data_IF_467275300544
#
_entry.id   IF_467275300544
#
_cell.length_a   1.000
_cell.length_b   1.000
_cell.length_c   1.000
_cell.angle_alpha   90.00
_cell.angle_beta   90.00
_cell.angle_gamma   90.00
#
_symmetry.space_group_name_H-M   'P 1'
#
loop_
_entity.id
_entity.type
_entity.pdbx_description
1 polymer ?
#
# COMPACT_ATOMS: atom_id res chain seq x y z
N UNK A 1 13.65 13.81 -13.63
CA UNK A 1 12.40 12.30 -14.14
C UNK A 1 11.49 12.92 -13.12
N UNK A 2 10.07 12.54 -13.42
CA UNK A 2 9.11 13.23 -13.05
C UNK A 2 9.20 12.21 -11.70
N UNK A 3 8.98 12.42 -10.42
CA UNK A 3 8.68 11.97 -9.38
C UNK A 3 7.47 12.04 -8.81
N UNK A 4 6.38 13.29 -8.98
CA UNK A 4 5.19 13.49 -9.30
C UNK A 4 4.16 12.59 -9.53
N UNK A 5 2.79 11.93 -8.90
CA UNK A 5 2.16 11.36 -9.98
C UNK A 5 1.39 12.40 -10.66
N UNK A 6 0.62 12.06 -11.75
CA UNK A 6 -0.45 12.72 -12.51
C UNK A 6 -1.61 11.96 -11.47
N UNK A 7 -2.58 13.40 -11.69
CA UNK A 7 -4.21 12.93 -11.00
C UNK A 7 -4.48 11.52 -11.81
N UNK A 8 -4.05 11.04 -12.27
CA UNK A 8 -4.95 9.90 -13.15
C UNK A 8 -4.09 8.75 -11.79
N UNK A 9 -2.73 8.51 -11.67
CA UNK A 9 -1.93 8.10 -10.92
C UNK A 9 -2.41 7.90 -9.56
N UNK A 10 -2.50 8.83 -8.87
CA UNK A 10 -2.93 9.33 -7.80
C UNK A 10 -4.75 8.97 -7.45
N UNK A 11 -5.13 8.99 -8.90
CA UNK A 11 -6.24 8.57 -8.48
C UNK A 11 -7.08 6.82 -8.08
N UNK A 12 -6.18 6.31 -9.22
CA UNK A 12 -5.95 4.70 -8.73
C UNK A 12 -5.09 4.56 -7.14
N UNK A 13 -4.56 5.13 -6.70
CA UNK A 13 -3.63 4.92 -5.61
C UNK A 13 -4.91 5.31 -4.59
N UNK A 14 -5.87 6.28 -4.69
CA UNK A 14 -6.80 6.52 -4.05
C UNK A 14 -8.02 5.58 -3.83
N UNK A 15 -8.36 5.03 -5.22
CA UNK A 15 -9.10 4.02 -5.39
C UNK A 15 -8.59 2.84 -4.92
N UNK A 16 -7.38 2.24 -4.90
CA UNK A 16 -6.71 1.21 -4.12
C UNK A 16 -6.47 0.80 -3.25
N UNK A 17 -6.42 2.02 -2.27
CA UNK A 17 -6.58 2.14 -1.00
C UNK A 17 -7.83 2.35 -0.64
N UNK A 18 -8.95 2.30 -0.98
CA UNK A 18 -10.34 2.08 -0.58
C UNK A 18 -10.69 3.99 -0.15
N UNK A 19 -10.41 4.81 -0.38
CA UNK A 19 -10.87 6.17 -0.49
C UNK A 19 -11.42 6.96 -1.51
N UNK A 20 -12.11 6.02 -2.49
CA UNK A 20 -12.98 6.01 -4.17
C UNK A 20 -13.34 4.72 -3.95
N UNK A 21 -14.79 5.59 -4.24
CA UNK A 21 -15.29 4.04 -4.87
C UNK A 21 -14.68 3.42 -5.85
N UNK A 22 -15.21 1.42 -6.04
CA UNK A 22 -14.81 0.60 -6.63
C UNK A 22 -15.49 1.08 -8.24
N UNK A 23 -14.75 1.86 -8.80
CA UNK A 23 -14.81 1.45 -10.11
C UNK A 23 -13.60 0.90 -10.74
N UNK A 24 -13.94 0.29 -12.15
CA UNK A 24 -12.92 -0.77 -12.63
C UNK A 24 -11.78 0.12 -13.25
N UNK A 25 -10.49 -0.46 -12.74
CA UNK A 25 -8.94 0.35 -12.61
C UNK A 25 -8.77 0.37 -14.69
N UNK A 26 -9.93 -0.37 -15.64
CA UNK A 26 -9.71 -0.88 -16.79
C UNK A 26 -10.54 0.60 -17.46
N UNK A 27 -12.04 0.77 -16.55
CA UNK A 27 -12.84 2.29 -16.84
C UNK A 27 -12.17 3.45 -17.07
N UNK A 28 -11.22 3.94 -15.90
CA UNK A 28 -10.64 4.99 -16.05
C UNK A 28 -9.42 5.02 -16.74
N UNK A 29 -9.43 4.54 -18.11
CA UNK A 29 -8.97 4.83 -19.51
C UNK A 29 -10.05 6.00 -20.04
N UNK A 30 -9.34 7.37 -20.19
CA UNK A 30 -9.51 8.56 -20.83
C UNK A 30 -10.24 9.72 -20.92
N UNK A 31 -11.78 9.22 -20.08
CA UNK A 31 -12.61 10.60 -19.81
C UNK A 31 -12.94 10.88 -18.17
N UNK A 32 -11.88 10.98 -17.81
CA UNK A 32 -11.99 11.55 -16.38
C UNK A 32 -12.39 12.69 -16.36
N UNK A 33 -14.21 13.19 -17.01
CA UNK A 33 -14.55 14.60 -16.35
C UNK A 33 -15.43 14.07 -15.45
N UNK A 34 -16.06 13.46 -15.02
CA UNK A 34 -17.29 13.28 -14.52
C UNK A 34 -17.22 12.82 -12.87
N UNK A 35 -15.59 13.13 -12.16
CA UNK A 35 -15.71 12.57 -10.15
C UNK A 35 -15.83 14.31 -10.52
N UNK A 36 -16.97 14.33 -9.44
CA UNK A 36 -17.07 15.75 -8.99
C UNK A 36 -15.81 16.16 -8.24
N UNK A 37 -15.10 16.65 -8.60
CA UNK A 37 -13.67 17.25 -8.42
C UNK A 37 -13.61 17.85 -6.53
N UNK A 38 -14.77 18.03 -5.46
CA UNK A 38 -15.01 17.64 -4.21
C UNK A 38 -15.01 16.51 -4.29
N UNK A 39 -15.42 15.30 -4.78
CA UNK A 39 -15.30 14.21 -4.14
C UNK A 39 -13.42 13.40 -4.05
N UNK A 40 -12.97 14.08 -5.47
CA UNK A 40 -11.39 13.55 -5.23
C UNK A 40 -10.60 14.38 -4.12
N UNK A 41 -11.28 16.16 -4.27
CA UNK A 41 -10.42 16.67 -3.07
C UNK A 41 -10.36 15.67 -1.55
N UNK A 42 -12.10 15.45 -1.22
CA UNK A 42 -12.32 14.79 -0.14
C UNK A 42 -11.58 13.74 0.04
N UNK A 43 -11.45 12.87 -0.74
CA UNK A 43 -10.79 11.58 -0.57
C UNK A 43 -8.84 11.74 -0.45
N UNK A 44 -8.29 13.12 -0.97
CA UNK A 44 -7.38 13.68 -0.53
C UNK A 44 -7.29 14.21 0.39
N UNK A 45 -8.36 14.65 1.49
CA UNK A 45 -8.18 15.51 2.40
C UNK A 45 -8.41 14.07 3.70
N UNK A 46 -9.29 12.96 3.46
CA UNK A 46 -9.17 11.97 4.18
C UNK A 46 -7.88 11.09 4.07
N UNK A 47 -7.14 11.16 3.46
CA UNK A 47 -5.99 9.95 3.02
C UNK A 47 -4.63 11.41 3.98
N UNK A 48 -4.97 12.23 3.86
CA UNK A 48 -3.51 13.09 4.41
C UNK A 48 -4.16 13.66 6.04
N UNK A 49 -5.53 13.08 6.31
CA UNK A 49 -5.90 13.08 7.97
C UNK A 49 -5.47 11.81 8.25
N UNK A 50 -5.63 10.62 7.69
CA UNK A 50 -5.53 9.45 7.99
C UNK A 50 -3.81 9.20 8.17
N UNK A 51 -3.21 10.08 7.81
CA UNK A 51 -1.25 9.92 7.20
C UNK A 51 -0.70 11.04 8.26
N UNK A 52 -1.40 11.66 9.31
CA UNK A 52 -1.26 12.74 10.05
C UNK A 52 -0.66 14.27 9.27
N UNK A 53 -0.95 14.35 7.84
CA UNK A 53 -0.83 15.13 7.03
C UNK A 53 -1.83 16.42 6.91
N UNK A 54 -1.33 17.43 6.60
CA UNK A 54 -2.02 18.68 6.64
C UNK A 54 -3.40 18.71 5.81
N UNK A 55 -4.53 18.69 6.13
CA UNK A 55 -5.70 17.79 4.99
C UNK A 55 -5.79 18.97 4.20
N UNK A 56 -4.86 19.83 3.48
CA UNK A 56 -5.58 20.97 2.27
C UNK A 56 -6.50 20.47 0.92
N UNK A 57 -6.50 19.04 0.90
CA UNK A 57 -7.07 18.55 -0.50
C UNK A 57 -6.44 18.92 -1.31
N UNK A 58 -5.21 19.06 -1.61
CA UNK A 58 -4.27 19.32 -2.25
C UNK A 58 -3.26 18.33 -2.92
N UNK A 59 -2.65 18.39 -3.64
CA UNK A 59 -2.00 17.26 -4.28
C UNK A 59 -0.52 17.20 -4.05
N UNK A 60 0.07 17.68 -2.70
CA UNK A 60 0.70 18.33 -2.69
C UNK A 60 2.20 17.35 -2.35
N UNK A 61 3.59 17.54 -2.13
CA UNK A 61 4.74 16.24 -2.67
C UNK A 61 4.88 15.99 -1.59
N UNK A 62 4.34 16.25 0.13
CA UNK A 62 4.46 15.19 1.12
C UNK A 62 3.43 14.37 0.87
N UNK A 63 1.93 14.87 0.66
CA UNK A 63 1.27 13.90 0.22
C UNK A 63 1.34 12.70 -0.76
N UNK A 64 2.65 12.75 -2.09
CA UNK A 64 2.40 12.20 -3.00
C UNK A 64 3.77 11.18 -2.46
N UNK A 65 4.44 11.97 -1.73
CA UNK A 65 5.57 10.74 -0.93
C UNK A 65 5.33 10.18 -0.20
N UNK A 66 4.21 10.48 0.77
CA UNK A 66 3.64 9.82 1.47
C UNK A 66 3.10 8.56 0.74
N UNK A 67 1.84 8.80 -0.06
CA UNK A 67 1.17 7.81 -0.50
C UNK A 67 2.25 6.81 -1.42
N UNK A 68 3.59 7.08 -2.05
CA UNK A 68 4.20 6.65 -2.88
C UNK A 68 4.62 5.55 -2.27
N UNK A 69 5.45 5.90 -0.64
CA UNK A 69 5.88 5.04 0.24
C UNK A 69 4.93 4.03 0.49
N UNK A 70 3.89 4.23 0.82
CA UNK A 70 2.72 3.06 1.26
C UNK A 70 2.70 2.31 -0.03
N UNK A 71 2.86 2.95 -0.98
CA UNK A 71 2.08 1.62 -2.13
C UNK A 71 4.12 1.04 -2.37
N UNK A 72 4.73 1.37 -2.26
CA UNK A 72 6.26 0.70 -1.99
C UNK A 72 6.35 -0.22 -1.55
N UNK A 73 5.54 -0.44 0.03
CA UNK A 73 5.77 -0.67 1.15
C UNK A 73 4.11 -2.09 0.72
N UNK A 74 3.06 -1.82 0.28
CA UNK A 74 2.31 -2.52 -0.56
C UNK A 74 2.90 -3.74 -1.19
N UNK A 75 3.38 -2.97 -2.43
CA UNK A 75 4.15 -4.14 -3.02
C UNK A 75 5.33 -5.28 -2.80
N UNK A 76 6.00 -4.37 -1.51
CA UNK A 76 7.03 -5.69 -1.63
C UNK A 76 6.40 -6.44 -0.71
N UNK A 77 5.38 -5.97 0.52
CA UNK A 77 4.48 -7.28 1.61
C UNK A 77 3.67 -7.94 0.54
N UNK A 78 3.02 -8.05 -0.79
CA UNK A 78 2.83 -8.61 -1.67
C UNK A 78 3.59 -9.76 -2.13
N UNK A 79 4.47 -8.87 -2.28
CA UNK A 79 6.14 -10.16 -2.71
C UNK A 79 6.22 -10.93 -1.87
N UNK A 80 6.30 -10.71 -1.00
CA UNK A 80 6.31 -11.36 -0.07
C UNK A 80 5.53 -12.50 0.32
N UNK A 81 4.06 -11.90 0.17
CA UNK A 81 2.74 -12.82 0.48
C UNK A 81 2.54 -13.77 -0.45
N UNK A 82 2.11 -12.90 -1.55
CA UNK A 82 1.68 -13.78 -2.57
C UNK A 82 2.83 -14.11 -3.40
N UNK A 83 3.88 -14.47 -3.54
CA UNK A 83 5.16 -14.66 -3.93
C UNK A 83 4.70 -13.85 -5.49
N UNK A 84 4.80 -12.79 -5.70
CA UNK A 84 4.76 -12.19 -7.06
C UNK A 84 6.37 -11.55 -7.06
N UNK A 85 6.14 -10.52 -8.39
CA UNK A 85 6.91 -10.04 -8.60
C UNK A 85 6.93 -8.74 -9.53
N UNK A 86 5.98 -8.37 -8.07
CA UNK A 86 5.64 -6.59 -8.77
C UNK A 86 6.67 -5.68 -8.44
N UNK A 87 7.11 -4.53 -9.38
CA UNK A 87 8.00 -3.32 -9.35
C UNK A 87 7.69 -2.77 -8.23
N UNK A 88 8.74 -2.41 -7.44
CA UNK A 88 8.51 -1.63 -6.31
C UNK A 88 8.79 0.05 -6.38
N UNK A 89 7.95 0.11 -7.70
CA UNK A 89 8.35 1.78 -7.78
C UNK A 89 6.89 2.74 -7.62
N UNK A 90 6.01 2.24 -6.71
CA UNK A 90 5.10 3.16 -6.01
C UNK A 90 3.62 3.42 -6.55
N UNK A 91 3.74 2.74 -7.72
CA UNK A 91 2.54 3.08 -8.53
C UNK A 91 1.00 1.88 -8.40
N UNK A 92 0.06 2.07 -8.16
CA UNK A 92 -0.80 1.31 -8.33
C UNK A 92 -1.33 1.09 -9.38
N UNK A 93 -0.94 0.04 -9.69
CA UNK A 93 -1.35 -0.55 -11.58
C UNK A 93 -2.26 -1.45 -11.35
N UNK A 94 -2.55 -2.26 -12.59
CA UNK A 94 -3.38 -3.12 -12.78
C UNK A 94 -2.31 -4.56 -12.41
N UNK A 95 -1.38 -4.62 -12.59
CA UNK A 95 -0.94 -5.71 -11.99
C UNK A 95 -0.29 -5.63 -10.24
N UNK A 96 -0.62 -4.65 -9.38
CA UNK A 96 -0.64 -4.31 -7.93
C UNK A 96 -2.23 -4.43 -7.50
N UNK A 97 -3.36 -4.80 -8.49
CA UNK A 97 -4.45 -4.42 -7.98
C UNK A 97 -4.85 -6.20 -7.86
N UNK A 98 -4.20 -6.87 -9.37
CA UNK A 98 -4.38 -8.33 -8.94
C UNK A 98 -3.60 -9.14 -8.31
N UNK A 99 -2.32 -8.40 -7.65
CA UNK A 99 -1.75 -8.93 -6.19
C UNK A 99 -2.96 -9.12 -5.32
N UNK A 100 -3.04 -7.34 -4.92
CA UNK A 100 -3.82 -7.73 -3.92
C UNK A 100 -5.76 -8.62 -4.28
N UNK A 101 -6.21 -8.86 -5.37
CA UNK A 101 -7.22 -9.54 -5.64
C UNK A 101 -6.28 -11.17 -4.96
N UNK A 102 -5.15 -11.73 -5.51
CA UNK A 102 -5.22 -12.93 -4.76
C UNK A 102 -4.71 -13.07 -3.48
N UNK A 103 -4.21 -12.07 -3.19
CA UNK A 103 -4.14 -11.57 -0.91
C UNK A 103 -5.75 -11.98 -1.26
N UNK A 104 -6.10 -11.64 -1.34
CA UNK A 104 -7.64 -11.11 -0.39
C UNK A 104 -9.07 -12.83 -0.99
N UNK A 105 -8.45 -13.21 -1.71
CA UNK A 105 -8.54 -14.62 -2.14
C UNK A 105 -7.97 -15.52 -0.98
N UNK A 106 -6.64 -15.65 -0.77
CA UNK A 106 -6.02 -16.48 0.05
C UNK A 106 -6.46 -16.39 1.62
N UNK A 107 -7.15 -14.88 1.99
CA UNK A 107 -7.98 -14.23 2.89
C UNK A 107 -8.77 -15.04 3.39
N UNK A 108 -10.09 -15.64 1.95
CA UNK A 108 -11.73 -15.34 1.61
C UNK A 108 -12.32 -14.24 1.84
N UNK A 109 -11.60 -13.34 2.02
CA UNK A 109 -11.93 -11.85 1.44
C UNK A 109 -12.29 -11.61 0.06
N UNK A 110 -13.71 -10.87 -0.11
CA UNK A 110 -13.87 -10.07 -1.22
C UNK A 110 -12.90 -9.52 -2.46
N UNK A 111 -12.38 -10.64 -3.48
CA UNK A 111 -11.21 -10.15 -4.25
C UNK A 111 -11.69 -8.87 -5.37
N UNK A 112 -12.00 -8.04 -4.43
CA UNK A 112 -12.05 -6.33 -4.75
C UNK A 112 -10.65 -5.89 -5.72
N UNK A 113 -9.74 -6.02 -5.13
CA UNK A 113 -8.51 -5.55 -5.82
C UNK A 113 -8.20 -4.25 -5.09
N UNK A 114 -9.01 -3.92 -4.35
CA UNK A 114 -8.58 -2.76 -3.21
C UNK A 114 -7.85 -3.16 -1.90
N UNK A 115 -6.98 -2.33 -1.57
CA UNK A 115 -6.01 -2.89 0.18
C UNK A 115 -6.78 -1.58 0.61
N UNK A 116 -7.98 -2.19 1.04
CA UNK A 116 -8.79 -1.68 2.39
C UNK A 116 -7.89 -1.31 3.87
N UNK A 117 -8.03 -0.79 4.63
CA UNK A 117 -7.57 -0.65 5.95
C UNK A 117 -7.29 -1.72 6.54
N UNK A 118 -8.54 -2.60 6.76
CA UNK A 118 -8.10 -3.56 7.38
C UNK A 118 -7.39 -5.20 6.52
N UNK A 119 -7.34 -5.26 5.23
CA UNK A 119 -6.67 -5.61 4.51
C UNK A 119 -5.10 -5.31 4.70
N UNK A 120 -4.58 -3.94 4.79
CA UNK A 120 -3.20 -3.97 5.32
C UNK A 120 -2.93 -3.72 6.26
N UNK A 121 -3.74 -3.94 7.38
CA UNK A 121 -3.48 -4.53 8.99
C UNK A 121 -3.26 -5.78 8.86
N UNK A 122 -3.80 -6.44 7.80
CA UNK A 122 -3.59 -7.97 7.72
C UNK A 122 -2.13 -7.92 7.40
N UNK A 123 -1.70 -7.59 6.04
CA UNK A 123 -0.76 -7.48 5.45
C UNK A 123 0.53 -6.99 6.34
N UNK A 124 0.50 -6.09 7.23
CA UNK A 124 0.94 -5.58 8.05
C UNK A 124 1.28 -6.44 8.79
N UNK A 125 0.54 -7.33 9.73
CA UNK A 125 0.34 -8.12 11.08
C UNK A 125 1.37 -9.50 10.42
N UNK A 126 1.28 -10.38 9.15
CA UNK A 126 2.05 -11.08 8.60
C UNK A 126 3.36 -10.68 8.22
N UNK A 127 3.78 -9.47 8.15
CA UNK A 127 4.97 -8.86 7.71
C UNK A 127 5.86 -8.85 9.25
N UNK A 128 5.32 -8.55 10.25
CA UNK A 128 5.77 -8.65 11.33
C UNK A 128 6.23 -9.87 11.90
N UNK A 129 4.95 -11.23 11.59
CA UNK A 129 4.96 -12.43 12.16
C UNK A 129 6.43 -12.94 11.24
N UNK A 130 6.11 -12.77 10.22
CA UNK A 130 7.61 -13.24 9.21
C UNK A 130 9.05 -12.93 9.24
N UNK A 131 9.29 -11.80 9.35
CA UNK A 131 10.04 -10.71 10.31
C UNK A 131 10.27 -11.29 11.89
N UNK A 132 9.42 -11.79 12.59
CA UNK A 132 9.59 -12.43 14.07
C UNK A 132 9.88 -13.82 13.90
N UNK A 133 9.42 -14.48 13.02
CA UNK A 133 9.75 -15.67 13.11
C UNK A 133 11.26 -15.98 12.50
N UNK A 134 12.14 -15.03 11.36
CA UNK A 134 13.13 -14.90 11.03
C UNK A 134 14.37 -14.24 11.94
N UNK A 135 13.49 -13.64 12.63
CA UNK A 135 14.64 -13.34 14.33
C UNK A 135 14.68 -14.68 15.30
N UNK A 136 13.43 -15.17 15.23
CA UNK A 136 13.74 -16.39 16.41
C UNK A 136 14.41 -17.70 15.73
N UNK A 137 14.73 -17.39 14.76
CA UNK A 137 15.29 -18.33 13.93
C UNK A 137 17.35 -18.14 14.04
N UNK A 138 16.85 -16.83 14.76
CA UNK A 138 18.75 -16.73 14.63
C UNK A 138 19.10 -15.91 15.99
N UNK A 139 18.81 -16.22 16.89
CA UNK A 139 19.44 -16.07 18.17
C UNK A 139 20.10 -17.06 19.36
N UNK A 140 20.77 -18.38 18.82
CA UNK A 140 21.45 -19.11 19.62
C UNK A 140 22.63 -19.17 19.24
N UNK A 141 23.63 -17.81 19.03
CA UNK A 141 25.17 -17.86 19.23
C UNK A 141 25.70 -16.21 19.69
N UNK A 142 24.92 -15.91 21.06
CA UNK A 142 25.21 -14.70 21.50
C UNK A 142 25.27 -14.70 23.19
N UNK A 143 25.02 -15.93 23.54
CA UNK A 143 24.52 -16.03 25.25
C UNK A 143 25.56 -16.81 26.02
N UNK A 144 27.01 -17.24 24.90
CA UNK A 144 27.78 -17.82 25.57
C UNK A 144 28.94 -17.44 26.04
N UNK A 145 28.93 -16.33 26.10
CA UNK A 145 30.18 -15.54 25.90
C UNK A 145 29.76 -14.46 27.17
N UNK A 146 29.23 -14.89 28.03
CA UNK A 146 29.52 -14.07 29.31
C UNK A 146 29.76 -14.45 30.49
N UNK A 147 30.62 -15.88 30.45
CA UNK A 147 31.09 -16.16 31.75
C UNK A 147 32.61 -16.90 31.40
N UNK A 148 33.02 -16.62 30.99
CA UNK A 148 34.89 -17.10 30.50
C UNK A 148 35.74 -15.44 30.65
N UNK A 149 35.63 -14.87 31.41
CA UNK A 149 37.17 -14.03 32.20
C UNK A 149 37.25 -13.93 33.35
N UNK A 150 38.23 -14.38 34.11
CA UNK A 150 38.72 -14.56 35.37
C UNK A 150 38.94 -13.18 35.68
#
# INVERSE_FOLDING_TARGET
MGTAYSLHQFRAVLQGLGYLPAAPISELACNTEDLPDQVFTNAIQLFQQDYQLVPSGQLDRATQERARQLIRNLQHSLNLVVQTQLPLNGFYNAATAHAVELFQKQHSLAGTGIAHGELRHALEQQVKQRLRSQTSCGCEALSTLKSIAI
#
